data_IF_065389632147
#
_entry.id   IF_065389632147
#
_cell.length_a   1.000
_cell.length_b   1.000
_cell.length_c   1.000
_cell.angle_alpha   90.00
_cell.angle_beta   90.00
_cell.angle_gamma   90.00
#
_symmetry.space_group_name_H-M   'P 1'
#
loop_
_entity.id
_entity.type
_entity.pdbx_description
1 polymer ?
#
# COMPACT_ATOMS: atom_id res chain seq x y z
N UNK A 1 -12.58 7.92 -4.00
CA UNK A 1 -12.68 8.73 -2.80
C UNK A 1 -11.60 10.35 -3.21
N UNK A 2 -12.11 11.32 -2.66
CA UNK A 2 -11.38 12.79 -2.90
C UNK A 2 -10.46 12.43 -2.79
N UNK A 3 -8.80 12.50 -3.61
CA UNK A 3 -7.51 12.34 -3.26
C UNK A 3 -7.09 13.96 -3.19
N UNK A 4 -6.20 14.27 -2.23
CA UNK A 4 -5.88 15.94 -1.67
C UNK A 4 -4.82 15.94 -2.79
N UNK A 5 -5.09 17.18 -3.91
CA UNK A 5 -3.68 17.42 -5.01
C UNK A 5 -2.58 17.77 -4.03
N UNK A 6 -2.61 18.37 -3.18
CA UNK A 6 -1.30 18.49 -2.16
C UNK A 6 -0.78 17.18 -1.99
N UNK A 7 -1.29 16.09 -1.16
CA UNK A 7 -0.77 14.44 -0.78
C UNK A 7 -0.40 13.90 -2.29
N UNK A 8 -1.02 14.45 -3.47
CA UNK A 8 -0.26 13.64 -4.72
C UNK A 8 1.20 14.44 -5.03
N UNK A 9 0.94 15.94 -5.15
CA UNK A 9 2.20 16.67 -5.25
C UNK A 9 3.23 16.47 -3.98
N UNK A 10 3.19 15.99 -2.58
CA UNK A 10 3.82 15.62 -1.52
C UNK A 10 4.55 14.22 -2.06
N UNK A 11 3.42 13.05 -2.68
CA UNK A 11 4.11 11.97 -2.89
C UNK A 11 4.85 11.80 -4.20
N UNK A 12 4.43 12.89 -5.16
CA UNK A 12 5.36 13.06 -6.23
C UNK A 12 6.85 13.74 -6.18
N UNK A 13 7.01 14.60 -4.97
CA UNK A 13 8.12 15.29 -4.41
C UNK A 13 9.25 14.25 -3.54
N UNK A 14 8.61 13.62 -3.17
CA UNK A 14 9.34 12.41 -2.56
C UNK A 14 9.73 11.29 -3.51
N UNK A 15 9.36 11.12 -4.36
CA UNK A 15 9.53 10.05 -5.56
C UNK A 15 10.84 10.69 -6.10
N UNK A 16 10.67 11.57 -6.99
CA UNK A 16 11.69 12.70 -7.61
C UNK A 16 13.00 12.50 -6.62
N UNK A 17 13.28 12.41 -5.53
CA UNK A 17 14.48 12.47 -5.02
C UNK A 17 14.90 10.97 -4.22
N UNK A 18 13.85 10.00 -4.61
CA UNK A 18 13.99 8.90 -4.22
C UNK A 18 14.10 8.55 -3.04
N UNK A 19 13.09 9.38 -2.25
CA UNK A 19 12.41 9.29 -0.70
C UNK A 19 12.10 7.63 -0.27
N UNK A 20 12.15 6.74 1.16
CA UNK A 20 11.75 5.86 1.06
C UNK A 20 10.09 6.28 1.41
N UNK A 21 8.93 5.59 0.53
CA UNK A 21 7.53 5.92 0.83
C UNK A 21 6.76 4.77 1.02
N UNK A 22 5.60 4.88 2.52
CA UNK A 22 5.06 4.17 2.47
C UNK A 22 3.33 4.17 2.44
N UNK A 23 2.78 3.86 1.43
CA UNK A 23 1.38 4.15 1.56
C UNK A 23 0.54 3.15 2.38
N UNK A 24 -0.03 3.32 2.93
CA UNK A 24 -1.29 2.68 3.62
C UNK A 24 -2.48 2.96 3.46
N UNK A 25 -3.42 2.17 3.20
CA UNK A 25 -4.76 2.42 2.89
C UNK A 25 -5.13 3.16 1.83
N UNK A 26 -5.78 4.75 1.92
CA UNK A 26 -5.91 5.57 1.32
C UNK A 26 -4.09 6.42 0.45
N UNK A 27 -3.10 6.03 1.40
CA UNK A 27 -1.97 6.80 0.61
C UNK A 27 -1.82 5.88 -0.48
N UNK A 28 -1.86 4.17 -0.07
CA UNK A 28 -1.79 3.18 -1.62
C UNK A 28 -2.68 4.16 -2.97
N UNK A 29 -3.67 4.68 -3.19
CA UNK A 29 -4.09 5.33 -3.87
C UNK A 29 -3.64 6.10 -4.29
N UNK A 30 -3.08 7.33 -3.10
CA UNK A 30 -2.43 8.13 -3.78
C UNK A 30 -1.14 7.94 -4.13
N UNK A 31 -0.74 6.80 -4.11
CA UNK A 31 0.52 6.55 -4.54
C UNK A 31 0.21 6.03 -6.08
N UNK A 32 -0.47 5.42 -6.32
CA UNK A 32 -1.28 5.13 -7.62
C UNK A 32 -1.70 6.54 -8.60
N UNK A 33 -2.36 7.05 -7.90
CA UNK A 33 -2.55 8.86 -9.23
C UNK A 33 -1.06 9.11 -8.85
N UNK A 34 -0.19 9.56 -8.12
CA UNK A 34 0.83 10.23 -8.16
C UNK A 34 1.64 9.62 -9.02
N UNK A 35 1.78 8.58 -9.96
CA UNK A 35 2.52 7.59 -10.75
C UNK A 35 1.75 7.86 -11.99
N UNK A 36 0.36 8.35 -12.28
CA UNK A 36 -0.16 8.69 -13.41
C UNK A 36 -1.35 7.74 -13.51
N UNK A 37 -1.25 6.64 -12.52
CA UNK A 37 -2.65 5.79 -12.58
C UNK A 37 -3.94 6.36 -12.17
N UNK A 38 -5.19 5.85 -12.16
CA UNK A 38 -6.58 6.38 -12.27
C UNK A 38 -7.09 6.06 -10.91
N UNK A 39 -8.22 6.94 -10.50
CA UNK A 39 -8.65 6.84 -9.38
C UNK A 39 -9.61 5.35 -8.86
N UNK A 40 -9.41 4.74 -7.78
CA UNK A 40 -10.07 3.22 -7.65
C UNK A 40 -11.68 3.73 -8.13
N UNK A 41 -11.91 2.60 -8.30
CA UNK A 41 -13.54 2.27 -8.33
C UNK A 41 -13.65 1.32 -7.03
N UNK A 42 -15.50 1.54 -6.97
CA UNK A 42 -16.34 0.31 -5.95
C UNK A 42 -15.84 -0.68 -6.46
N UNK A 43 -15.51 -1.56 -5.24
CA UNK A 43 -15.21 -3.00 -5.38
C UNK A 43 -16.62 -3.11 -4.40
N UNK A 44 -17.35 -4.42 -5.77
CA UNK A 44 -18.45 -5.08 -4.89
C UNK A 44 -18.08 -5.88 -4.29
N UNK A 45 -18.71 -6.36 -2.96
CA UNK A 45 -18.05 -6.92 -1.76
C UNK A 45 -17.16 -6.39 -0.32
N UNK A 46 -16.82 -5.43 -0.68
CA UNK A 46 -16.26 -4.53 -0.02
C UNK A 46 -16.54 -3.90 0.66
N UNK A 47 -16.59 -4.06 1.70
CA UNK A 47 -17.13 -2.46 3.20
C UNK A 47 -18.24 -1.56 2.78
N UNK A 48 -19.28 -2.23 2.44
CA UNK A 48 -20.64 -0.84 2.14
C UNK A 48 -21.32 -1.09 3.35
N UNK A 49 -20.40 0.75 3.59
CA UNK A 49 -20.70 1.12 5.07
C UNK A 49 -20.07 0.97 6.06
N UNK A 50 -18.95 2.48 6.43
CA UNK A 50 -19.81 3.92 6.13
C UNK A 50 -18.25 4.68 5.98
N UNK A 51 -19.24 6.09 5.16
CA UNK A 51 -18.23 7.44 5.04
C UNK A 51 -17.15 7.48 6.86
N UNK A 52 -17.54 6.90 7.78
CA UNK A 52 -16.82 7.03 8.81
C UNK A 52 -15.71 5.19 9.88
N UNK A 53 -15.44 4.83 8.83
CA UNK A 53 -15.10 3.37 9.07
C UNK A 53 -13.46 3.82 8.82
N UNK A 54 -13.04 5.10 8.48
CA UNK A 54 -11.38 5.21 8.75
C UNK A 54 -11.30 5.68 10.10
N UNK A 55 -12.46 6.17 11.12
CA UNK A 55 -12.08 6.33 12.33
C UNK A 55 -13.39 5.89 13.21
N UNK A 56 -13.51 4.83 12.78
CA UNK A 56 -14.65 4.02 13.75
C UNK A 56 -13.60 2.77 14.41
N UNK A 57 -14.36 2.31 15.76
CA UNK A 57 -13.80 0.86 16.02
C UNK A 57 -14.65 -0.20 15.94
N UNK A 58 -15.11 -0.18 14.37
CA UNK A 58 -16.09 -0.95 13.73
C UNK A 58 -15.05 -2.32 13.56
N UNK A 59 -15.66 -3.53 13.29
CA UNK A 59 -15.03 -4.51 13.31
C UNK A 59 -14.58 -4.83 11.86
N UNK A 60 -13.27 -4.69 11.33
CA UNK A 60 -12.74 -5.48 10.00
C UNK A 60 -13.22 -6.52 8.97
N UNK A 61 -13.23 -6.10 7.84
CA UNK A 61 -13.66 -7.37 6.93
C UNK A 61 -12.05 -7.82 6.80
N UNK A 62 -12.37 -9.01 6.69
CA UNK A 62 -11.27 -9.69 5.67
C UNK A 62 -10.74 -10.29 4.50
N UNK A 63 -9.66 -10.21 3.85
CA UNK A 63 -9.19 -10.80 2.67
C UNK A 63 -8.58 -11.70 2.34
N UNK A 64 -8.58 -12.71 1.59
CA UNK A 64 -7.52 -13.56 1.52
C UNK A 64 -6.77 -13.27 -0.17
N UNK A 65 -5.02 -12.64 0.70
CA UNK A 65 -4.57 -11.93 -0.32
C UNK A 65 -3.21 -12.67 -0.74
N UNK A 66 -3.12 -13.36 -1.99
CA UNK A 66 -2.11 -13.49 -2.65
C UNK A 66 -0.62 -12.54 -2.45
N UNK A 67 0.34 -12.84 -2.18
CA UNK A 67 1.50 -12.03 -2.15
C UNK A 67 2.57 -12.42 -3.20
N UNK A 68 2.75 -11.93 -4.41
CA UNK A 68 3.69 -12.09 -5.43
C UNK A 68 5.36 -12.68 -4.46
N UNK A 69 5.57 -13.87 -4.88
CA UNK A 69 6.82 -13.96 -4.23
C UNK A 69 7.82 -13.01 -5.25
N UNK A 70 9.05 -12.81 -4.81
CA UNK A 70 9.98 -11.94 -4.96
C UNK A 70 10.08 -10.61 -5.28
N UNK A 71 8.46 -10.18 -4.80
CA UNK A 71 8.12 -8.55 -4.41
C UNK A 71 8.75 -8.24 -3.20
N UNK A 72 9.05 -6.73 -3.20
CA UNK A 72 9.59 -6.19 -2.33
C UNK A 72 8.89 -6.25 -0.85
N UNK A 73 7.86 -6.39 -1.03
CA UNK A 73 6.36 -6.64 0.16
C UNK A 73 6.80 -7.92 0.65
N UNK A 74 6.78 -8.92 -0.49
CA UNK A 74 7.33 -10.46 0.38
C UNK A 74 8.61 -10.30 0.84
N UNK A 75 9.45 -9.72 0.50
CA UNK A 75 10.92 -9.71 1.08
C UNK A 75 10.83 -8.91 2.45
N UNK A 76 10.47 -8.28 2.70
CA UNK A 76 10.07 -7.34 3.89
C UNK A 76 9.20 -8.16 4.93
N UNK A 77 8.27 -8.75 4.45
CA UNK A 77 7.26 -9.36 5.80
C UNK A 77 7.78 -11.06 5.76
N UNK A 78 8.72 -11.22 5.22
CA UNK A 78 9.16 -12.77 4.70
C UNK A 78 8.59 -13.40 4.80
N UNK A 79 7.58 -13.38 4.07
CA UNK A 79 6.91 -14.65 3.03
C UNK A 79 6.30 -13.49 2.06
N UNK A 80 5.66 -14.77 0.54
CA UNK A 80 5.06 -14.69 -0.25
C UNK A 80 4.21 -15.98 -0.41
N UNK A 81 2.71 -15.62 -1.12
CA UNK A 81 1.90 -16.62 -1.12
C UNK A 81 0.47 -16.10 -0.36
N UNK A 82 -0.20 -17.08 -0.26
CA UNK A 82 -1.73 -16.56 0.56
C UNK A 82 -1.43 -16.02 1.84
N UNK A 83 -2.09 -15.11 2.27
CA UNK A 83 -2.91 -14.70 3.44
C UNK A 83 -3.71 -13.73 4.28
N UNK A 84 -4.33 -13.79 5.09
CA UNK A 84 -5.87 -13.30 5.40
C UNK A 84 -5.30 -11.77 6.00
N UNK A 85 -5.73 -10.92 5.35
CA UNK A 85 -5.57 -9.42 5.56
C UNK A 85 -6.72 -8.56 5.80
N UNK A 86 -6.67 -7.38 7.09
CA UNK A 86 -7.97 -6.99 7.36
C UNK A 86 -8.31 -5.92 6.00
N UNK A 87 -9.37 -5.67 5.98
CA UNK A 87 -9.87 -4.72 4.79
C UNK A 87 -11.21 -4.03 5.88
N UNK A 88 -11.11 -2.67 5.20
CA UNK A 88 -11.17 -1.20 5.49
C UNK A 88 -11.57 -0.43 4.10
N UNK A 89 -12.10 -0.80 3.11
CA UNK A 89 -12.38 0.04 1.79
C UNK A 89 -12.93 -0.37 1.28
N UNK A 90 -13.67 0.93 0.38
CA UNK A 90 -14.86 0.58 -0.78
C UNK A 90 -14.29 0.64 -1.93
N UNK A 91 -13.26 0.99 -1.86
CA UNK A 91 -12.69 1.30 -3.55
C UNK A 91 -11.19 0.38 -3.52
N UNK A 92 -11.28 0.02 -4.89
CA UNK A 92 -10.37 -0.98 -4.72
C UNK A 92 -9.63 -0.33 -6.41
N UNK A 93 -8.19 -0.49 -6.71
CA UNK A 93 -7.40 0.01 -8.25
C UNK A 93 -7.12 -1.65 -8.61
N UNK A 94 -7.73 -1.73 -9.80
CA UNK A 94 -7.65 -2.86 -10.66
C UNK A 94 -6.61 -3.09 -11.88
N UNK A 95 -5.90 -3.74 -12.27
CA UNK A 95 -4.45 -3.53 -13.63
C UNK A 95 -5.11 -2.53 -14.82
N UNK A 96 -6.27 -2.31 -14.75
CA UNK A 96 -6.67 -1.32 -15.64
C UNK A 96 -6.59 0.10 -15.48
N UNK A 97 -6.53 0.35 -13.80
CA UNK A 97 -6.39 1.71 -13.27
C UNK A 97 -5.09 1.75 -12.62
N UNK A 98 -3.87 0.78 -12.52
CA UNK A 98 -2.72 0.93 -12.02
C UNK A 98 -1.52 1.78 -12.95
N UNK A 99 -0.97 2.54 -12.37
CA UNK A 99 -0.16 3.16 -13.22
C UNK A 99 0.84 2.40 -13.44
N UNK A 100 1.12 2.48 -14.89
CA UNK A 100 2.57 1.49 -15.31
C UNK A 100 3.76 1.65 -15.04
N UNK A 101 4.21 2.82 -14.17
CA UNK A 101 5.27 2.87 -13.42
C UNK A 101 5.53 2.34 -12.07
N UNK A 102 4.29 1.01 -11.64
CA UNK A 102 4.14 0.51 -10.59
C UNK A 102 3.99 -1.11 -11.09
N UNK A 103 4.19 -2.16 -9.90
CA UNK A 103 4.32 -3.09 -10.03
C UNK A 103 3.17 -3.59 -8.94
N UNK A 104 2.14 -4.45 -9.08
CA UNK A 104 1.39 -4.98 -8.32
C UNK A 104 1.87 -6.07 -7.44
N UNK A 105 1.91 -6.21 -6.39
CA UNK A 105 2.26 -7.61 -5.84
C UNK A 105 1.59 -7.69 -4.55
N UNK A 106 0.76 -7.51 -4.58
CA UNK A 106 -0.37 -8.37 -3.72
C UNK A 106 -1.89 -8.22 -4.85
N UNK A 107 -2.73 -9.42 -4.75
CA UNK A 107 -4.17 -9.07 -5.23
C UNK A 107 -4.82 -10.12 -4.10
N UNK A 108 -6.42 -9.27 -4.34
CA UNK A 108 -7.30 -10.04 -3.62
C UNK A 108 -7.70 -11.44 -4.59
N UNK A 109 -7.85 -12.07 -3.84
CA UNK A 109 -7.99 -13.78 -4.65
C UNK A 109 -9.75 -13.50 -5.05
N UNK A 110 -10.76 -13.07 -4.29
CA UNK A 110 -12.15 -13.13 -4.58
C UNK A 110 -12.49 -12.56 -5.35
N UNK A 111 -11.70 -11.34 -5.86
CA UNK A 111 -11.96 -10.25 -6.88
C UNK A 111 -10.77 -9.84 -7.48
N UNK A 112 -9.55 -9.91 -7.31
CA UNK A 112 -8.44 -9.55 -8.50
C UNK A 112 -8.08 -7.59 -8.09
N UNK A 113 -8.97 -7.00 -6.65
CA UNK A 113 -8.01 -5.91 -6.79
C UNK A 113 -7.01 -6.36 -5.93
N UNK A 114 -6.03 -4.78 -6.62
CA UNK A 114 -4.88 -4.86 -6.31
C UNK A 114 -5.05 -4.87 -4.74
N UNK A 115 -4.01 -5.23 -3.67
CA UNK A 115 -4.06 -5.03 -2.70
C UNK A 115 -2.78 -4.60 -1.88
N UNK A 116 -1.53 -4.57 -2.90
CA UNK A 116 -0.14 -4.15 -2.29
C UNK A 116 0.78 -3.70 -3.97
N UNK A 117 1.06 -2.09 -3.87
CA UNK A 117 1.97 -1.54 -5.38
C UNK A 117 3.33 -1.77 -4.97
N UNK A 118 3.91 -1.62 -5.81
CA UNK A 118 5.53 -1.24 -5.48
C UNK A 118 5.97 -0.56 -6.64
N UNK A 119 6.98 0.19 -6.48
CA UNK A 119 7.85 0.89 -7.36
C UNK A 119 9.25 0.42 -7.59
N UNK A 120 9.49 -0.31 -9.05
CA UNK A 120 10.48 -0.82 -9.42
C UNK A 120 11.87 0.21 -9.81
N UNK A 121 11.21 1.14 -9.44
CA UNK A 121 12.54 2.52 -10.00
C UNK A 121 12.73 2.87 -8.38
N UNK A 122 12.20 2.93 -7.92
CA UNK A 122 13.26 3.59 -6.50
C UNK A 122 13.51 2.38 -5.47
N UNK A 123 14.24 2.81 -4.75
CA UNK A 123 15.09 1.94 -3.65
C UNK A 123 13.68 1.35 -2.55
N UNK A 124 12.88 2.00 -2.44
CA UNK A 124 11.97 1.63 -1.53
C UNK A 124 10.79 2.27 -1.36
N UNK A 125 9.89 1.70 -1.87
CA UNK A 125 8.48 1.98 -1.87
C UNK A 125 7.12 1.41 -2.29
N UNK A 126 6.80 0.82 -1.45
CA UNK A 126 5.37 -0.17 -1.38
C UNK A 126 4.08 0.95 -0.80
N UNK A 127 2.90 0.39 -1.52
CA UNK A 127 1.77 0.49 -1.03
C UNK A 127 0.86 -0.47 -1.08
N UNK A 128 0.44 -0.81 0.40
CA UNK A 128 -1.06 -1.70 0.75
C UNK A 128 -2.44 -0.86 1.23
N UNK A 129 -3.09 -1.57 0.45
CA UNK A 129 -4.49 -1.21 0.52
C UNK A 129 -5.14 -1.76 2.15
N UNK A 130 -5.03 -2.92 2.81
CA UNK A 130 -4.95 -3.14 3.95
C UNK A 130 -4.37 -2.39 4.61
N UNK A 131 -4.41 -2.65 6.42
CA UNK A 131 -4.11 -1.80 6.92
C UNK A 131 -3.04 -2.29 8.43
N UNK A 132 -1.98 -2.34 8.14
CA UNK A 132 -1.00 -3.27 8.91
C UNK A 132 -0.62 -2.33 10.58
N UNK A 133 -1.39 -1.31 10.36
CA UNK A 133 -1.15 -0.86 11.56
C UNK A 133 -2.03 -1.06 12.59
N UNK A 134 -3.32 -1.68 12.42
CA UNK A 134 -4.12 -3.11 13.05
C UNK A 134 -3.86 -3.87 13.89
N UNK A 135 -2.32 -3.65 14.18
CA UNK A 135 -1.85 -5.07 14.84
C UNK A 135 -2.47 -6.13 14.93
N UNK A 136 -3.67 -6.16 16.04
CA UNK A 136 -4.09 -7.25 16.07
C UNK A 136 -5.25 -7.88 15.16
N UNK A 137 -5.11 -7.89 14.12
CA UNK A 137 -6.39 -8.20 12.80
C UNK A 137 -5.19 -8.43 11.36
N UNK A 138 -3.55 -8.37 11.89
CA UNK A 138 -3.10 -8.36 10.62
C UNK A 138 -1.71 -9.84 10.92
N UNK A 139 -1.18 -10.50 10.55
CA UNK A 139 -0.07 -11.35 11.02
C UNK A 139 1.15 -10.30 11.72
N UNK A 140 1.52 -10.68 12.36
CA UNK A 140 2.41 -9.87 13.46
C UNK A 140 3.79 -9.63 12.50
N UNK A 141 4.21 -10.52 11.75
CA UNK A 141 5.45 -10.30 10.72
C UNK A 141 5.39 -9.16 10.14
N UNK A 142 3.81 -8.37 9.72
CA UNK A 142 3.57 -7.60 8.77
C UNK A 142 4.45 -6.22 10.11
N UNK A 143 4.19 -6.06 11.12
CA UNK A 143 4.77 -4.89 11.71
C UNK A 143 6.39 -4.43 11.12
N UNK A 144 7.03 -5.19 10.04
CA UNK A 144 8.49 -4.92 9.53
C UNK A 144 8.08 -4.16 8.54
N UNK A 145 6.96 -3.37 7.67
CA UNK A 145 6.78 -2.93 7.10
C UNK A 145 7.21 -1.92 7.73
N UNK A 146 6.92 -1.43 8.51
CA UNK A 146 6.86 0.37 9.28
C UNK A 146 8.52 0.17 9.98
N UNK A 147 8.92 -0.84 10.30
CA UNK A 147 10.20 -1.17 10.66
C UNK A 147 11.36 -0.59 9.53
N UNK A 148 10.80 -1.32 8.80
CA UNK A 148 11.76 -1.32 7.08
C UNK A 148 11.75 0.14 6.37
N UNK A 149 10.34 0.81 6.51
CA UNK A 149 10.53 1.86 6.30
C UNK A 149 11.63 2.86 6.98
N UNK A 150 11.53 3.19 8.32
CA UNK A 150 12.16 3.54 9.21
C UNK A 150 13.66 3.47 8.78
N UNK A 151 14.34 1.73 8.93
CA UNK A 151 15.84 1.57 8.66
C UNK A 151 16.03 2.39 7.22
N UNK A 152 15.13 2.06 5.81
CA UNK A 152 15.76 3.02 5.07
C UNK A 152 15.31 4.59 4.45
N UNK A 153 14.86 4.75 5.77
CA UNK A 153 15.34 6.15 5.75
C UNK A 153 16.00 6.60 6.46
N UNK A 154 16.60 6.06 7.95
CA UNK A 154 18.05 6.01 8.15
C UNK A 154 19.57 5.83 6.96
N UNK A 155 19.33 4.70 6.16
CA UNK A 155 20.23 4.73 5.34
C UNK A 155 20.50 5.95 4.35
N UNK A 156 19.14 6.46 4.23
CA UNK A 156 18.91 7.53 2.75
C UNK A 156 19.36 8.81 3.67
N UNK A 157 19.67 8.77 4.60
CA UNK A 157 20.03 9.99 5.58
C UNK A 157 21.32 10.13 6.06
N UNK A 158 22.13 9.13 6.06
CA UNK A 158 23.42 8.72 5.88
C UNK A 158 24.00 8.70 4.60
N UNK A 159 23.35 8.24 3.84
CA UNK A 159 24.04 8.40 2.14
C UNK A 159 23.96 9.84 1.63
N UNK A 160 23.31 10.83 2.50
CA UNK A 160 23.21 12.19 1.97
C UNK A 160 24.13 13.09 2.61
N UNK A 161 24.17 12.09 4.11
CA UNK A 161 24.91 13.03 4.70
C UNK A 161 26.74 12.78 4.86
N UNK A 162 26.96 11.52 3.90
CA UNK A 162 28.45 11.22 3.63
C UNK A 162 29.25 12.26 2.38
N UNK A 163 30.55 13.10 3.34
CA UNK A 163 31.14 13.66 2.12
C UNK A 163 31.07 13.21 0.95
#
# INVERSE_FOLDING_TARGET
>A
PPVLEAEVNLVRAALDVDMPVYGIGRGFQVLNIAQGGSIAKMAAGHAADAEHLEDSEGQSMFHHVYISPGSKLAAVVGSGGFVRVNSRHRFGVREAQKAELLRASAYCMDDGVIEALESPRHRWVIGVQFRPELRLEIPPHFDRLMQSLVERANERLHATNSP
#
